data_IF_367149491886
#
_entry.id   IF_367149491886
#
_cell.length_a   1.000
_cell.length_b   1.000
_cell.length_c   1.000
_cell.angle_alpha   90.00
_cell.angle_beta   90.00
_cell.angle_gamma   90.00
#
_symmetry.space_group_name_H-M   'P 1'
#
loop_
_entity.id
_entity.type
_entity.pdbx_description
1 polymer ?
#
# COMPACT_ATOMS: atom_id res chain seq x y z
N UNK A 1 -4.70 -18.06 -1.98
CA UNK A 1 -4.73 -17.23 -0.69
C UNK A 1 -4.44 -15.85 -1.14
N UNK A 2 -5.20 -15.39 -1.38
CA UNK A 2 -4.75 -13.88 -1.59
C UNK A 2 -4.14 -12.57 -0.48
N UNK A 3 -2.82 -12.65 -0.56
CA UNK A 3 -2.02 -11.42 0.58
C UNK A 3 -2.81 -10.03 0.32
N UNK A 4 -3.55 -9.28 0.96
CA UNK A 4 -3.65 -7.96 1.14
C UNK A 4 -2.39 -7.50 1.61
N UNK A 5 -2.03 -6.33 0.73
CA UNK A 5 -0.51 -5.30 1.21
C UNK A 5 -1.47 -4.38 1.53
N UNK A 6 -1.38 -4.10 2.79
CA UNK A 6 -1.50 -2.38 3.36
C UNK A 6 -0.29 -1.71 3.26
N UNK A 7 -0.30 -0.50 3.01
CA UNK A 7 1.14 0.62 2.67
C UNK A 7 0.72 1.83 3.08
N UNK A 8 1.34 1.93 4.06
CA UNK A 8 1.43 3.59 5.07
C UNK A 8 2.23 4.12 4.24
N UNK A 9 2.29 5.67 3.79
CA UNK A 9 3.74 6.36 3.54
C UNK A 9 3.81 7.39 4.09
N UNK A 10 4.71 8.02 4.55
CA UNK A 10 5.13 8.82 5.10
C UNK A 10 6.17 9.78 4.70
N UNK A 11 6.04 11.28 4.57
CA UNK A 11 7.08 12.26 4.53
C UNK A 11 8.05 12.24 5.38
N UNK A 12 9.54 12.56 4.94
CA UNK A 12 10.37 12.84 5.72
C UNK A 12 10.32 13.55 6.67
N UNK A 13 10.54 12.79 7.95
CA UNK A 13 10.47 13.33 9.68
C UNK A 13 9.21 13.70 9.89
N UNK A 14 8.26 13.23 9.12
CA UNK A 14 7.04 13.25 9.22
C UNK A 14 6.35 11.89 10.60
N UNK A 15 5.74 12.19 11.03
CA UNK A 15 5.30 10.50 12.29
C UNK A 15 3.76 10.05 11.16
N UNK A 16 2.99 10.86 10.84
CA UNK A 16 1.59 10.68 10.67
C UNK A 16 1.70 10.26 8.85
N UNK A 17 0.76 9.18 8.46
CA UNK A 17 1.02 8.69 7.31
C UNK A 17 0.56 10.11 6.33
N UNK A 18 0.72 10.22 5.23
CA UNK A 18 0.06 11.06 4.31
C UNK A 18 -1.11 10.30 3.23
N UNK A 19 -0.66 8.67 3.37
CA UNK A 19 -1.16 8.26 2.28
C UNK A 19 -1.14 6.84 3.18
N UNK A 20 -2.59 5.81 2.92
CA UNK A 20 -2.65 4.67 3.44
C UNK A 20 -3.58 3.82 2.74
N UNK A 21 -3.04 2.84 2.00
CA UNK A 21 -3.72 2.14 0.72
C UNK A 21 -3.81 1.05 1.02
N UNK A 22 -4.48 -0.11 0.50
CA UNK A 22 -4.56 -1.12 0.08
C UNK A 22 -3.82 -1.53 -1.14
N UNK A 23 -2.66 -2.11 -1.43
CA UNK A 23 -2.22 -2.78 -2.88
C UNK A 23 -2.24 -3.94 -3.22
N UNK A 24 -2.62 -4.62 -4.43
CA UNK A 24 -1.80 -5.76 -4.21
C UNK A 24 -0.67 -6.33 -4.96
N UNK A 25 0.22 -5.16 -5.13
CA UNK A 25 1.25 -5.25 -5.91
C UNK A 25 2.24 -4.00 -5.59
N UNK A 26 3.21 -4.16 -4.96
CA UNK A 26 4.35 -2.72 -5.00
C UNK A 26 5.85 -2.80 -5.90
N UNK A 27 5.87 -2.02 -6.36
CA UNK A 27 7.53 -2.01 -6.79
C UNK A 27 7.94 -0.79 -6.40
N UNK A 28 9.53 -0.99 -6.02
CA UNK A 28 10.07 -0.16 -5.43
C UNK A 28 11.30 0.20 -6.50
N UNK A 29 11.76 1.24 -7.11
CA UNK A 29 13.05 2.03 -7.70
C UNK A 29 13.67 3.52 -7.25
N UNK A 30 14.79 3.50 -7.72
CA UNK A 30 15.00 4.74 -7.86
C UNK A 30 14.03 5.86 -8.34
N UNK A 31 13.12 5.59 -8.80
CA UNK A 31 12.24 6.85 -9.25
C UNK A 31 10.95 6.83 -7.87
N UNK A 32 11.42 6.12 -7.10
CA UNK A 32 10.01 6.08 -5.86
C UNK A 32 9.49 5.11 -5.83
N UNK A 33 7.92 4.76 -5.78
CA UNK A 33 7.27 3.67 -4.84
C UNK A 33 6.16 3.59 -6.23
N UNK A 34 5.96 2.52 -6.68
CA UNK A 34 5.05 2.12 -7.84
C UNK A 34 4.12 0.95 -7.02
N UNK A 35 2.88 1.45 -7.01
CA UNK A 35 1.58 0.47 -5.96
C UNK A 35 0.68 -0.15 -7.14
N UNK A 36 0.19 -1.13 -7.63
CA UNK A 36 -0.85 -1.88 -8.10
C UNK A 36 -2.24 -2.06 -6.95
N UNK A 37 -3.21 -1.31 -7.42
CA UNK A 37 -4.35 -1.36 -6.91
C UNK A 37 -5.34 -2.11 -7.39
N UNK A 38 -6.13 -2.65 -6.96
CA UNK A 38 -7.27 -4.36 -6.92
C UNK A 38 -7.91 -3.42 -8.01
N UNK A 39 -7.95 -2.59 -8.27
CA UNK A 39 -8.90 -1.95 -9.84
C UNK A 39 -7.89 -1.79 -10.81
N UNK A 40 -6.39 -2.68 -10.99
CA UNK A 40 -5.47 -2.74 -12.43
C UNK A 40 -4.73 -1.45 -12.33
N UNK A 41 -5.82 -0.43 -11.56
CA UNK A 41 -5.06 1.18 -11.96
C UNK A 41 -3.28 1.19 -10.88
N UNK A 42 -2.63 1.82 -11.58
CA UNK A 42 -1.15 2.13 -10.76
C UNK A 42 -0.89 3.39 -10.08
N UNK A 43 -0.44 4.45 -8.99
CA UNK A 43 -0.64 5.31 -8.17
C UNK A 43 1.18 4.54 -8.02
N UNK A 44 2.22 5.91 -8.87
CA UNK A 44 3.35 6.61 -8.44
C UNK A 44 3.63 7.47 -7.31
N UNK A 45 4.48 6.87 -6.51
CA UNK A 45 4.47 8.19 -5.33
C UNK A 45 6.13 8.23 -5.40
N UNK A 46 6.29 9.50 -5.21
CA UNK A 46 8.36 10.24 -5.43
C UNK A 46 7.87 10.77 -3.98
N UNK A 47 9.41 11.54 -3.96
CA UNK A 47 9.79 11.79 -2.81
C UNK A 47 9.12 11.60 -0.95
N UNK A 48 8.65 9.98 -1.34
CA UNK A 48 8.50 9.88 0.27
C UNK A 48 9.58 9.62 1.42
N UNK A 49 9.37 9.61 2.13
CA UNK A 49 10.50 9.57 3.55
C UNK A 49 10.62 7.83 3.68
N UNK A 50 9.70 7.61 3.78
CA UNK A 50 9.74 5.84 4.37
C UNK A 50 8.21 5.54 4.18
N UNK A 51 8.07 3.94 4.55
CA UNK A 51 6.54 3.52 3.96
C UNK A 51 7.06 2.53 4.97
N UNK A 52 5.62 2.06 5.69
CA UNK A 52 5.17 0.79 6.32
C UNK A 52 4.77 -0.14 5.58
N UNK A 53 4.80 -1.26 5.43
CA UNK A 53 4.23 -2.36 4.41
C UNK A 53 3.75 -4.13 6.08
N UNK A 54 2.38 -3.72 5.62
CA UNK A 54 1.60 -4.41 6.35
C UNK A 54 1.21 -6.05 5.85
N UNK A 55 1.62 -7.04 5.73
CA UNK A 55 0.67 -8.25 4.92
C UNK A 55 -0.27 -8.95 5.95
N UNK A 56 -1.28 -8.81 5.15
CA UNK A 56 -2.36 -9.78 5.65
C UNK A 56 -2.94 -11.59 5.36
N UNK A 57 -2.93 -12.06 5.74
CA UNK A 57 -3.67 -13.38 5.31
C UNK A 57 -4.86 -13.03 5.16
N UNK A 58 -5.62 -12.70 4.16
CA UNK A 58 -7.15 -12.57 3.96
C UNK A 58 -7.81 -14.27 3.68
N UNK A 59 -8.07 -14.58 4.60
CA UNK A 59 -9.30 -15.67 4.38
C UNK A 59 -10.47 -14.86 3.72
N UNK A 60 -10.77 -15.22 2.27
CA UNK A 60 -11.42 -14.64 1.81
C UNK A 60 -13.07 -15.00 1.31
N UNK A 61 -13.13 -15.58 3.43
CA UNK A 61 -14.66 -15.22 3.84
C UNK A 61 -15.32 -13.99 3.56
N UNK A 62 -15.57 -13.80 2.79
CA UNK A 62 -16.33 -12.37 2.79
C UNK A 62 -17.69 -11.89 4.11
N UNK A 63 -17.07 -12.15 5.29
CA UNK A 63 -17.94 -11.75 5.87
C UNK A 63 -18.19 -10.17 5.66
N UNK A 64 -18.86 -9.65 5.52
CA UNK A 64 -19.55 -8.51 5.65
C UNK A 64 -19.27 -7.78 6.52
N UNK A 65 -18.74 -6.27 6.41
CA UNK A 65 -19.08 -4.81 6.85
C UNK A 65 -20.32 -4.37 6.02
N UNK A 66 -21.60 -4.67 6.73
CA UNK A 66 -22.63 -4.03 6.40
C UNK A 66 -22.92 -2.62 6.71
#
# INVERSE_FOLDING_TARGET
>A
MERIKIISIFKINEKVPFMTCIATNMEESEDGIKLMLESDESICIKDYGYYVLSEVDCDLDREQMI
#
